data_IF_090027561650
#
_entry.id   IF_090027561650
#
_cell.length_a   1.000
_cell.length_b   1.000
_cell.length_c   1.000
_cell.angle_alpha   90.00
_cell.angle_beta   90.00
_cell.angle_gamma   90.00
#
_symmetry.space_group_name_H-M   'P 1'
#
loop_
_entity.id
_entity.type
_entity.pdbx_description
1 polymer ?
#
# COMPACT_ATOMS: atom_id res chain seq x y z
N UNK A 1 6.84 -16.22 14.82
CA UNK A 1 7.45 -15.39 13.56
C UNK A 1 8.21 -14.16 13.32
N UNK A 2 8.01 -13.36 14.15
CA UNK A 2 8.78 -12.05 14.56
C UNK A 2 10.10 -12.17 14.54
N UNK A 3 10.60 -13.32 15.83
CA UNK A 3 11.60 -13.98 15.75
C UNK A 3 12.60 -14.40 14.70
N UNK A 4 12.23 -14.60 13.95
CA UNK A 4 12.99 -15.27 12.46
C UNK A 4 13.59 -14.10 11.67
N UNK A 5 13.02 -12.58 12.22
CA UNK A 5 13.28 -11.55 11.27
C UNK A 5 14.41 -10.84 12.05
N UNK A 6 14.92 -11.52 13.08
CA UNK A 6 16.14 -10.89 13.49
C UNK A 6 17.47 -12.00 13.44
N UNK A 7 17.21 -13.09 12.87
CA UNK A 7 17.91 -13.83 12.20
C UNK A 7 18.26 -14.05 10.75
N UNK A 8 18.98 -12.86 10.29
CA UNK A 8 19.38 -13.02 9.20
C UNK A 8 20.73 -12.95 8.68
N UNK A 9 21.01 -13.51 7.10
CA UNK A 9 22.53 -13.14 6.98
C UNK A 9 22.90 -11.79 6.90
N UNK A 10 24.19 -12.01 6.99
CA UNK A 10 24.85 -10.43 6.65
C UNK A 10 24.66 -10.29 5.44
N UNK A 11 24.20 -10.81 4.16
CA UNK A 11 23.62 -10.28 3.26
C UNK A 11 22.14 -9.76 3.33
N UNK A 12 21.42 -10.67 4.55
CA UNK A 12 20.20 -9.55 4.73
C UNK A 12 20.29 -8.62 5.09
N UNK A 13 21.10 -8.21 6.14
CA UNK A 13 21.03 -7.07 6.99
C UNK A 13 22.12 -5.75 6.06
N UNK A 14 22.76 -6.20 4.98
CA UNK A 14 23.14 -4.88 4.08
C UNK A 14 21.80 -5.10 2.88
N UNK A 15 20.82 -5.72 2.82
CA UNK A 15 20.05 -5.45 2.01
C UNK A 15 18.80 -4.50 2.84
N UNK A 16 18.56 -5.00 4.04
CA UNK A 16 17.89 -3.89 4.97
C UNK A 16 18.33 -2.47 5.22
N UNK A 17 19.40 -2.58 4.83
CA UNK A 17 20.87 -1.25 5.51
C UNK A 17 20.19 -0.34 4.02
N UNK A 18 20.44 -1.30 3.11
CA UNK A 18 20.32 -0.28 1.54
C UNK A 18 18.65 0.40 1.92
N UNK A 19 17.40 -0.41 2.00
CA UNK A 19 16.27 -0.12 1.65
C UNK A 19 15.70 1.13 2.62
N UNK A 20 16.31 1.23 3.86
CA UNK A 20 15.94 2.01 4.86
C UNK A 20 17.00 3.07 4.25
N UNK A 21 18.22 3.16 3.66
CA UNK A 21 19.20 4.29 3.20
C UNK A 21 18.10 5.19 2.46
N UNK A 22 17.39 3.87 1.52
CA UNK A 22 16.50 4.53 0.25
C UNK A 22 14.85 5.70 1.20
N UNK A 23 14.75 4.93 1.88
CA UNK A 23 13.88 5.16 2.60
C UNK A 23 14.10 6.13 3.59
N UNK A 24 14.85 6.45 4.00
CA UNK A 24 15.82 7.99 4.45
C UNK A 24 15.30 8.95 3.54
N UNK A 25 16.73 8.86 2.54
CA UNK A 25 16.62 9.76 1.54
C UNK A 25 15.06 10.37 1.24
N UNK A 26 13.73 9.18 0.98
CA UNK A 26 12.76 9.69 0.72
C UNK A 26 11.80 10.32 1.61
N UNK A 27 12.19 10.30 2.51
CA UNK A 27 11.33 10.93 3.93
C UNK A 27 12.37 12.33 4.08
N UNK A 28 13.80 12.43 3.95
CA UNK A 28 14.54 13.67 3.88
C UNK A 28 13.95 14.73 2.70
N UNK A 29 13.28 14.06 1.48
CA UNK A 29 12.81 14.69 0.22
C UNK A 29 10.92 15.11 0.41
N UNK A 30 10.50 14.55 1.68
CA UNK A 30 9.08 14.73 2.07
C UNK A 30 8.92 16.15 2.64
N UNK A 31 10.09 15.75 3.87
CA UNK A 31 10.49 16.79 4.60
C UNK A 31 10.91 18.09 4.04
N UNK A 32 11.39 19.07 2.81
CA UNK A 32 11.57 19.64 2.09
C UNK A 32 10.39 19.68 1.58
N UNK A 33 9.68 19.36 0.98
CA UNK A 33 8.51 19.44 0.40
C UNK A 33 7.33 20.02 1.04
N UNK A 34 7.10 19.28 2.50
CA UNK A 34 6.25 20.29 3.64
C UNK A 34 7.07 21.50 3.78
N UNK A 35 8.01 22.06 4.02
CA UNK A 35 8.05 23.27 3.82
C UNK A 35 8.21 24.23 2.69
N UNK A 36 8.37 23.31 1.53
CA UNK A 36 8.51 24.48 0.55
C UNK A 36 7.27 24.48 -0.23
N UNK A 37 6.56 23.90 -0.23
CA UNK A 37 5.39 23.46 -0.58
C UNK A 37 5.61 22.17 -1.62
N UNK A 38 4.31 21.98 -2.49
CA UNK A 38 3.99 20.84 -3.13
C UNK A 38 4.77 21.36 -4.67
N UNK A 39 5.13 22.77 -5.12
CA UNK A 39 5.62 23.28 -6.07
C UNK A 39 7.28 22.34 -6.55
N UNK A 40 7.71 22.17 -5.52
CA UNK A 40 9.23 21.07 -5.67
C UNK A 40 8.79 20.20 -6.87
N UNK A 41 7.87 19.54 -6.58
CA UNK A 41 7.49 18.18 -7.11
C UNK A 41 7.06 18.38 -9.18
N UNK A 42 7.46 20.28 -9.28
CA UNK A 42 6.99 20.54 -10.97
C UNK A 42 5.24 20.57 -11.02
N UNK A 43 4.48 20.32 -9.73
CA UNK A 43 3.34 20.79 -9.81
C UNK A 43 3.09 22.50 -10.36
N UNK A 44 2.30 22.29 -11.13
CA UNK A 44 1.46 23.67 -11.43
C UNK A 44 0.39 24.07 -11.69
N UNK A 45 0.11 25.32 -11.97
CA UNK A 45 -1.68 25.38 -12.11
C UNK A 45 -2.35 24.79 -13.22
N UNK A 46 -1.52 24.38 -14.58
CA UNK A 46 -1.84 23.34 -15.32
C UNK A 46 -2.18 22.05 -15.40
N UNK A 47 -0.66 21.49 -14.45
CA UNK A 47 -0.94 20.19 -14.23
C UNK A 47 -0.96 20.25 -12.94
N UNK A 48 -1.99 19.79 -12.42
CA UNK A 48 -2.28 19.78 -10.40
C UNK A 48 -1.94 18.57 -10.40
N UNK A 49 -2.17 17.45 -10.80
CA UNK A 49 -1.34 15.71 -10.76
C UNK A 49 -0.27 15.62 -10.73
N UNK A 50 0.74 15.50 -10.19
CA UNK A 50 2.07 15.13 -10.94
C UNK A 50 2.68 13.39 -10.68
N UNK A 51 3.79 13.03 -10.10
CA UNK A 51 4.07 11.80 -9.84
C UNK A 51 3.17 10.65 -9.02
N UNK A 52 2.58 11.79 -8.37
CA UNK A 52 2.01 10.91 -6.85
C UNK A 52 1.03 10.73 -7.32
N UNK A 53 -0.46 10.95 -7.71
CA UNK A 53 -1.21 10.48 -8.50
C UNK A 53 -1.21 9.48 -9.58
N UNK A 54 -0.23 9.92 -10.49
CA UNK A 54 0.38 8.92 -11.80
C UNK A 54 0.85 7.62 -11.17
N UNK A 55 1.86 7.62 -9.57
CA UNK A 55 2.08 6.35 -9.56
C UNK A 55 1.41 5.59 -8.31
N UNK A 56 0.08 6.33 -7.70
CA UNK A 56 -1.56 6.18 -7.01
C UNK A 56 -1.80 5.20 -7.95
N UNK A 57 -2.22 5.27 -9.33
CA UNK A 57 -2.98 4.88 -10.20
C UNK A 57 -2.51 3.47 -10.57
N UNK A 58 -0.96 3.88 -10.60
CA UNK A 58 -0.19 2.47 -10.92
C UNK A 58 -0.28 1.45 -9.86
N UNK A 59 -0.39 1.84 -8.94
CA UNK A 59 -0.05 0.96 -7.61
C UNK A 59 -1.62 -0.15 -7.21
N UNK A 60 -2.71 1.21 -7.52
CA UNK A 60 -4.16 0.68 -7.71
C UNK A 60 -4.00 -0.63 -8.57
N UNK A 61 -3.40 -0.75 -9.76
CA UNK A 61 -3.65 -1.19 -11.22
C UNK A 61 -3.03 -2.66 -10.11
N UNK A 62 -2.23 -2.55 -10.16
CA UNK A 62 -1.20 -3.29 -9.08
C UNK A 62 -1.94 -4.05 -7.95
N UNK A 63 -2.70 -3.50 -7.57
CA UNK A 63 -2.93 -4.13 -6.34
C UNK A 63 -4.44 -4.65 -6.51
N UNK A 64 -5.23 -3.96 -8.06
CA UNK A 64 -6.27 -5.12 -8.49
C UNK A 64 -5.45 -6.40 -9.19
N UNK A 65 -4.58 -6.16 -9.72
CA UNK A 65 -4.17 -7.75 -10.88
C UNK A 65 -3.69 -8.22 -9.71
N UNK A 66 -3.16 -8.22 -8.53
CA UNK A 66 -3.07 -9.37 -7.25
C UNK A 66 -4.60 -10.23 -7.02
N UNK A 67 -5.44 -9.36 -6.92
CA UNK A 67 -6.49 -10.09 -6.85
C UNK A 67 -7.26 -10.65 -7.81
N UNK A 68 -6.76 -10.42 -9.66
CA UNK A 68 -7.10 -11.33 -9.92
C UNK A 68 -6.75 -12.56 -10.40
N UNK A 69 -5.27 -12.86 -9.24
CA UNK A 69 -4.66 -13.78 -9.48
C UNK A 69 -5.36 -14.91 -8.40
N UNK A 70 -5.73 -14.22 -7.28
CA UNK A 70 -6.78 -14.68 -6.20
C UNK A 70 -7.65 -15.26 -6.14
N UNK A 71 -8.74 -14.96 -7.51
CA UNK A 71 -10.16 -14.60 -7.59
C UNK A 71 -10.15 -16.19 -8.06
N UNK A 72 -9.21 -16.90 -9.17
CA UNK A 72 -9.70 -18.39 -9.45
C UNK A 72 -9.04 -19.08 -8.10
N UNK A 73 -8.33 -19.08 -7.21
CA UNK A 73 -7.75 -19.96 -6.88
C UNK A 73 -9.31 -20.11 -5.46
N UNK A 74 -9.85 -18.89 -5.06
CA UNK A 74 -10.82 -19.25 -4.03
C UNK A 74 -12.25 -19.92 -4.66
N UNK A 75 -12.88 -19.36 -5.99
CA UNK A 75 -13.68 -19.97 -6.86
C UNK A 75 -13.61 -21.50 -7.41
N UNK A 76 -12.24 -21.72 -7.94
CA UNK A 76 -12.35 -23.05 -8.48
C UNK A 76 -11.41 -23.84 -7.38
N UNK A 77 -10.60 -23.83 -6.38
CA UNK A 77 -10.31 -24.65 -5.39
C UNK A 77 -9.21 -25.12 -5.48
N UNK A 78 -8.41 -24.79 -6.25
CA UNK A 78 -7.25 -24.85 -7.47
C UNK A 78 -5.87 -25.17 -6.12
N UNK A 79 -5.76 -26.37 -5.42
CA UNK A 79 -4.69 -26.42 -4.30
C UNK A 79 -3.22 -25.50 -4.92
N UNK A 80 -2.88 -25.45 -6.26
CA UNK A 80 -1.92 -25.08 -6.64
C UNK A 80 -1.82 -23.63 -6.47
N UNK A 81 -2.74 -22.77 -6.38
CA UNK A 81 -2.65 -21.18 -6.66
C UNK A 81 -2.73 -21.18 -5.07
N UNK A 82 -3.32 -21.68 -4.06
CA UNK A 82 -3.33 -21.32 -2.58
C UNK A 82 -2.06 -20.74 -2.12
N UNK A 83 -1.05 -20.87 -2.88
CA UNK A 83 0.24 -20.07 -2.55
C UNK A 83 0.59 -19.32 -2.68
N UNK A 84 0.35 -18.84 -4.23
CA UNK A 84 0.53 -17.82 -4.97
C UNK A 84 -0.56 -16.68 -4.31
N UNK A 85 -1.54 -17.30 -3.65
CA UNK A 85 -2.52 -16.58 -3.25
C UNK A 85 -2.60 -15.33 -2.07
N UNK A 86 -1.21 -16.09 -1.02
CA UNK A 86 -0.59 -15.51 0.06
C UNK A 86 0.07 -14.71 -0.42
N UNK A 87 1.05 -14.48 -1.24
CA UNK A 87 1.81 -13.96 -1.48
C UNK A 87 1.22 -12.58 -2.82
N UNK A 88 0.15 -12.68 -3.26
CA UNK A 88 -0.27 -12.15 -4.01
C UNK A 88 -1.30 -10.90 -3.06
N UNK A 89 -1.79 -11.47 -1.47
CA UNK A 89 -2.41 -10.51 -0.73
C UNK A 89 -1.29 -9.64 -0.13
N UNK A 90 -0.12 -10.36 0.35
CA UNK A 90 0.93 -10.02 1.16
C UNK A 90 1.24 -8.41 0.42
N UNK A 91 1.27 -8.78 -1.35
CA UNK A 91 1.85 -7.35 -2.67
C UNK A 91 0.58 -6.51 -2.36
N UNK A 92 -0.84 -7.02 -2.42
CA UNK A 92 -2.07 -5.87 -2.24
C UNK A 92 -2.09 -5.48 -0.92
N UNK A 93 -1.53 -5.96 0.37
CA UNK A 93 -1.36 -4.60 1.45
C UNK A 93 -0.11 -4.09 1.20
N UNK A 94 0.42 -3.83 0.63
CA UNK A 94 2.14 -3.18 0.38
C UNK A 94 1.36 -2.11 -0.43
N UNK A 95 1.43 -2.74 -1.59
CA UNK A 95 0.65 -1.47 -2.73
C UNK A 95 -0.26 -0.82 -2.04
N UNK A 96 -1.38 -1.13 -1.24
CA UNK A 96 -2.70 0.26 -1.18
C UNK A 96 -1.61 0.49 -0.06
N UNK A 97 -1.16 0.13 1.01
CA UNK A 97 -0.51 0.98 1.56
C UNK A 97 0.41 2.38 1.03
N UNK A 98 1.10 2.02 0.25
CA UNK A 98 1.67 3.09 -0.47
C UNK A 98 0.61 3.94 -1.45
N UNK A 99 -0.49 3.36 -1.79
CA UNK A 99 -1.33 3.97 -2.37
C UNK A 99 -1.81 5.27 -1.19
N UNK A 100 -2.24 4.81 -0.32
CA UNK A 100 -2.68 5.69 0.73
C UNK A 100 -1.55 6.80 1.35
N UNK A 101 -0.48 6.21 1.20
CA UNK A 101 0.66 7.43 1.36
C UNK A 101 0.52 8.49 0.51
N UNK A 102 0.40 8.05 -1.07
CA UNK A 102 0.99 8.79 -1.94
C UNK A 102 -0.42 10.00 -2.05
N UNK A 103 -1.33 9.76 -1.51
CA UNK A 103 -2.43 10.19 -1.68
C UNK A 103 -2.13 11.37 -0.14
N UNK A 104 -2.15 11.13 0.63
CA UNK A 104 -1.89 11.68 1.90
C UNK A 104 -0.98 12.69 1.45
N UNK A 105 0.10 12.54 0.96
CA UNK A 105 1.74 13.40 0.44
C UNK A 105 1.01 13.95 -0.42
N UNK A 106 0.26 13.89 -1.83
CA UNK A 106 -0.16 14.65 -2.66
C UNK A 106 -1.16 15.72 -2.07
N UNK A 107 -1.69 15.68 -0.95
CA UNK A 107 -2.52 16.38 0.05
C UNK A 107 -2.32 18.13 -0.20
N UNK A 108 -0.47 17.64 0.83
CA UNK A 108 0.48 18.91 0.87
C UNK A 108 -0.15 19.30 2.55
N UNK A 109 -0.98 18.98 2.96
CA UNK A 109 -1.57 19.40 4.41
C UNK A 109 -1.76 17.84 5.20
N UNK A 110 -0.74 17.45 5.62
CA UNK A 110 -1.44 15.54 5.87
C UNK A 110 -2.69 15.97 7.39
N UNK A 111 -2.00 16.83 7.94
CA UNK A 111 -2.93 17.22 9.23
C UNK A 111 -4.71 17.53 8.80
N UNK A 112 -5.05 17.92 7.94
CA UNK A 112 -6.30 17.92 7.15
C UNK A 112 -7.16 16.78 6.79
N UNK A 113 -6.13 15.46 6.51
CA UNK A 113 -6.26 14.30 6.04
C UNK A 113 -7.79 14.26 6.90
N UNK A 114 -7.23 13.71 8.00
CA UNK A 114 -8.32 13.38 9.62
C UNK A 114 -9.63 14.53 9.31
N UNK A 115 -10.27 15.83 8.56
CA UNK A 115 -10.82 15.94 8.48
C UNK A 115 -11.95 14.79 7.42
N UNK A 116 -11.32 14.86 6.53
CA UNK A 116 -11.66 13.63 5.09
C UNK A 116 -12.50 12.55 6.15
N UNK A 117 -11.86 11.99 7.24
CA UNK A 117 -12.52 10.94 7.78
C UNK A 117 -13.86 11.38 8.93
N UNK A 118 -13.74 12.41 9.33
CA UNK A 118 -14.37 12.70 10.20
C UNK A 118 -15.96 13.92 9.78
N UNK A 119 -15.72 14.46 8.59
CA UNK A 119 -16.76 15.10 7.68
C UNK A 119 -16.63 15.01 6.39
N UNK A 120 -17.10 13.35 5.99
CA UNK A 120 -17.20 12.91 4.32
C UNK A 120 -17.72 13.91 3.79
N UNK A 121 -17.13 14.19 2.53
CA UNK A 121 -18.44 14.95 1.60
C UNK A 121 -18.83 13.97 0.63
N UNK A 122 -19.66 13.87 0.01
CA UNK A 122 -20.16 13.16 -1.03
C UNK A 122 -20.02 13.01 -1.69
N UNK A 123 -20.10 14.31 -2.04
CA UNK A 123 -19.96 14.70 -3.31
C UNK A 123 -18.94 14.53 -3.91
N UNK A 124 -17.70 14.55 -3.34
CA UNK A 124 -16.04 14.24 -3.56
C UNK A 124 -15.97 12.83 -4.06
N UNK A 125 -15.08 12.83 -4.89
CA UNK A 125 -14.72 11.35 -5.66
C UNK A 125 -13.23 11.26 -4.65
N UNK A 126 -12.63 11.90 -4.18
CA UNK A 126 -11.32 11.05 -3.38
C UNK A 126 -12.32 11.02 -1.49
N UNK A 127 -13.43 10.81 -1.67
CA UNK A 127 -14.02 10.30 -0.54
C UNK A 127 -14.07 9.36 -0.61
N UNK A 128 -14.55 8.50 -1.79
CA UNK A 128 -14.93 7.52 -2.17
C UNK A 128 -13.58 7.06 -1.94
N UNK A 129 -12.54 7.21 -3.06
CA UNK A 129 -10.98 6.63 -3.12
C UNK A 129 -11.04 6.28 -1.82
N UNK A 130 -10.58 7.20 -0.86
CA UNK A 130 -10.07 6.33 0.73
C UNK A 130 -11.41 5.90 1.50
N UNK A 131 -12.70 5.87 0.89
CA UNK A 131 -13.81 4.61 1.95
C UNK A 131 -13.13 3.09 1.06
N UNK A 132 -12.89 3.05 -0.63
CA UNK A 132 -12.32 2.17 -1.26
C UNK A 132 -11.30 0.99 -0.67
N UNK A 133 -10.29 2.46 -0.61
CA UNK A 133 -8.83 1.50 -0.44
C UNK A 133 -9.12 1.21 1.03
N UNK A 134 -9.31 2.16 2.08
CA UNK A 134 -9.34 1.92 3.47
C UNK A 134 -10.43 0.50 3.75
N UNK A 135 -11.57 0.26 3.44
CA UNK A 135 -12.11 -1.17 2.95
C UNK A 135 -11.45 -2.23 2.24
N UNK A 136 -10.80 -2.32 1.28
CA UNK A 136 -9.91 -3.12 0.87
C UNK A 136 -8.42 -3.42 1.75
N UNK A 137 -7.86 -2.14 2.15
CA UNK A 137 -6.98 -2.55 2.95
C UNK A 137 -7.13 -3.69 4.41
N UNK A 138 -8.39 -3.02 5.14
CA UNK A 138 -8.96 -3.55 5.96
C UNK A 138 -8.98 -5.25 5.31
N UNK A 139 -9.88 -5.63 4.32
CA UNK A 139 -10.31 -7.00 3.75
C UNK A 139 -8.95 -7.92 3.62
N UNK A 140 -8.06 -7.39 2.67
CA UNK A 140 -6.89 -7.85 2.32
C UNK A 140 -6.04 -7.98 3.96
N UNK A 141 -5.89 -7.54 4.69
CA UNK A 141 -5.69 -7.51 6.42
C UNK A 141 -6.08 -8.73 6.70
N UNK A 142 -7.26 -9.05 7.17
CA UNK A 142 -8.06 -9.96 7.66
C UNK A 142 -7.72 -10.96 6.64
N UNK A 143 -7.70 -11.20 5.34
CA UNK A 143 -7.62 -12.38 4.81
C UNK A 143 -5.98 -13.09 4.75
N UNK A 144 -5.24 -12.11 4.54
CA UNK A 144 -3.80 -12.16 4.85
C UNK A 144 -3.75 -13.20 6.57
N UNK A 145 -4.51 -12.35 7.09
CA UNK A 145 -4.29 -13.25 8.62
C UNK A 145 -4.87 -14.49 8.71
N UNK A 146 -6.11 -14.64 8.25
CA UNK A 146 -6.59 -15.98 8.10
C UNK A 146 -5.74 -16.78 7.16
N UNK A 147 -5.14 -16.71 6.08
CA UNK A 147 -3.97 -17.28 5.06
C UNK A 147 -3.12 -18.11 5.71
N UNK A 148 -2.60 -16.64 6.84
CA UNK A 148 -1.29 -17.73 7.39
C UNK A 148 -1.54 -17.95 8.79
N UNK A 149 -2.92 -18.07 9.65
CA UNK A 149 -3.04 -19.07 10.54
C UNK A 149 -3.51 -20.02 10.10
N UNK A 150 -4.08 -20.18 8.81
CA UNK A 150 -4.31 -21.53 7.81
C UNK A 150 -3.33 -22.17 7.91
N UNK A 151 -2.18 -21.62 7.22
CA UNK A 151 -0.39 -22.23 6.86
C UNK A 151 -0.28 -22.19 7.98
N UNK A 152 -0.26 -21.67 9.35
CA UNK A 152 0.48 -22.25 11.19
C UNK A 152 -0.42 -23.25 11.23
N UNK A 153 -1.43 -24.04 11.05
CA UNK A 153 -2.62 -25.06 11.26
C UNK A 153 -2.51 -26.03 10.65
N UNK A 154 -1.69 -25.88 9.61
CA UNK A 154 -1.37 -26.85 8.54
C UNK A 154 -2.56 -27.51 7.53
N UNK A 155 -3.96 -26.59 7.96
CA UNK A 155 -4.82 -26.51 7.33
C UNK A 155 -5.59 -25.89 6.31
N UNK A 156 -6.31 -26.50 5.23
CA UNK A 156 -6.72 -25.57 3.95
C UNK A 156 -7.16 -24.45 4.16
N UNK A 157 -6.65 -23.14 3.60
CA UNK A 157 -7.21 -22.05 3.64
C UNK A 157 -8.56 -21.70 3.00
#
# INVERSE_FOLDING_TARGET
MLEKIFKGSKRYWYWVGFLLAIIAVGAVSYWQQWKIGLGITGMGKRVSWGLYIANFTFLVGVAASAVMVVLPAYIYDYKKFKRITALGEFLAVAAVTMCILFVLVDLGRPERAFNVLLHPNPSSVFVYDFIVLSGYLLLNLIICWYVLDAHRREESP
#
